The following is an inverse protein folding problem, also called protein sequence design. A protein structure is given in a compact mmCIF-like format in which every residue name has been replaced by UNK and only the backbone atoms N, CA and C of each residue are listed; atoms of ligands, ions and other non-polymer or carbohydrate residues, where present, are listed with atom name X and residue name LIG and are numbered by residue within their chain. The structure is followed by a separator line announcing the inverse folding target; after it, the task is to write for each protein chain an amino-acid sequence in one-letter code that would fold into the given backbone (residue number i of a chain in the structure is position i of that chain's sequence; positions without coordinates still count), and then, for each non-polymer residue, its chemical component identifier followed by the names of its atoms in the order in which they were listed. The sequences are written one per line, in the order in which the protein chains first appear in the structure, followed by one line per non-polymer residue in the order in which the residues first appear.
data_IF_797299693958
#
_entry.id   IF_797299693958
#
_cell.length_a   1.000
_cell.length_b   1.000
_cell.length_c   1.000
_cell.angle_alpha   90.00
_cell.angle_beta   90.00
_cell.angle_gamma   90.00
#
_symmetry.space_group_name_H-M   'P 1'
#
loop_
_entity.id
_entity.type
_entity.pdbx_description
1 polymer ?
#
# COMPACT_ATOMS: atom_id res chain seq x y z
N UNK A 1 6.17 -13.89 4.22
CA UNK A 1 5.59 -13.11 4.56
C UNK A 1 4.65 -12.93 4.16
N UNK A 2 3.98 -12.10 5.38
CA UNK A 2 2.54 -11.74 5.46
C UNK A 2 1.58 -11.03 3.70
N UNK A 3 2.68 -10.20 3.33
CA UNK A 3 2.11 -10.08 2.29
C UNK A 3 2.08 -10.78 0.68
N UNK A 4 3.21 -12.10 0.63
CA UNK A 4 2.73 -12.98 -0.33
C UNK A 4 1.53 -13.86 0.24
N UNK A 5 0.96 -14.04 1.33
CA UNK A 5 0.24 -15.00 1.31
C UNK A 5 -1.02 -13.86 1.61
N UNK A 6 -1.09 -12.76 1.52
CA UNK A 6 -1.76 -11.77 1.70
C UNK A 6 -2.53 -11.42 -0.09
N UNK A 7 -1.46 -11.71 -1.11
CA UNK A 7 -1.63 -11.99 -2.48
C UNK A 7 -2.35 -12.75 -3.14
N UNK A 8 -1.70 -14.42 -2.63
CA UNK A 8 -2.10 -15.54 -2.68
C UNK A 8 -3.95 -15.67 -2.40
N UNK A 9 -4.25 -15.53 -0.93
CA UNK A 9 -5.12 -15.36 -1.07
C UNK A 9 -6.47 -14.69 -1.98
N UNK A 10 -5.80 -13.46 -2.31
CA UNK A 10 -6.51 -12.61 -3.82
C UNK A 10 -6.95 -13.16 -4.74
N UNK A 11 -5.73 -14.26 -5.02
CA UNK A 11 -5.72 -14.81 -6.60
C UNK A 11 -6.74 -16.35 -6.34
N UNK A 12 -6.15 -16.98 -5.39
CA UNK A 12 -6.77 -18.33 -5.25
C UNK A 12 -7.07 -18.49 -3.85
N UNK A 13 -7.63 -18.04 -3.01
CA UNK A 13 -8.04 -18.44 -1.88
C UNK A 13 -9.68 -19.31 -1.68
N UNK A 14 -9.74 -19.69 -1.01
CA UNK A 14 -11.01 -20.64 -1.19
C UNK A 14 -11.36 -21.34 0.02
N UNK A 15 -11.61 -20.40 0.81
CA UNK A 15 -12.68 -21.32 1.90
C UNK A 15 -14.31 -20.86 2.57
N UNK A 16 -14.53 -20.62 3.40
CA UNK A 16 -16.05 -20.19 3.56
C UNK A 16 -15.98 -18.43 3.61
N UNK A 17 -14.79 -18.03 4.30
CA UNK A 17 -14.77 -16.21 4.11
C UNK A 17 -14.49 -15.76 3.20
N UNK A 18 -13.03 -16.47 2.21
CA UNK A 18 -12.66 -15.63 1.12
C UNK A 18 -12.83 -16.12 0.10
N UNK A 19 -12.67 -15.99 -0.92
CA UNK A 19 -12.92 -16.55 -2.48
C UNK A 19 -11.84 -15.60 -3.42
N UNK A 20 -10.59 -16.32 -3.91
CA UNK A 20 -10.25 -15.08 -4.48
C UNK A 20 -11.09 -15.39 -5.99
N UNK A 21 -10.16 -14.28 -7.07
CA UNK A 21 -10.84 -14.48 -8.45
C UNK A 21 -10.80 -15.23 -8.97
N UNK A 22 -9.71 -16.19 -8.94
CA UNK A 22 -9.15 -17.70 -9.10
C UNK A 22 -9.01 -18.72 -8.63
N UNK A 23 -9.80 -19.34 -8.14
CA UNK A 23 -10.10 -20.37 -6.97
C UNK A 23 -9.46 -21.47 -7.13
N UNK A 24 -9.59 -22.07 -8.28
CA UNK A 24 -8.91 -23.16 -8.49
C UNK A 24 -7.51 -23.28 -9.67
N UNK A 25 -7.32 -22.42 -9.67
CA UNK A 25 -5.93 -21.51 -10.10
C UNK A 25 -4.90 -22.31 -9.37
N UNK A 26 -3.64 -23.25 -10.10
CA UNK A 26 -2.91 -23.73 -9.30
C UNK A 26 -1.51 -22.83 -8.97
N UNK A 27 -1.08 -22.64 -8.01
CA UNK A 27 -0.29 -21.61 -7.58
C UNK A 27 1.17 -22.59 -7.94
N UNK A 28 2.31 -21.46 -8.08
CA UNK A 28 3.72 -21.85 -7.94
C UNK A 28 4.34 -20.53 -6.97
N UNK A 29 4.67 -20.73 -5.88
CA UNK A 29 5.33 -19.78 -5.17
C UNK A 29 7.02 -19.49 -5.34
N UNK A 30 6.98 -18.26 -5.37
CA UNK A 30 8.41 -18.21 -5.77
C UNK A 30 8.75 -17.18 -4.78
N UNK A 31 9.43 -17.36 -3.73
CA UNK A 31 10.02 -16.38 -2.22
C UNK A 31 10.79 -15.72 -3.13
N UNK A 32 11.51 -14.65 -3.39
CA UNK A 32 12.64 -14.25 -3.76
C UNK A 32 12.78 -12.38 -2.85
N UNK A 33 11.93 -12.59 -1.53
CA UNK A 33 12.64 -11.55 0.08
C UNK A 33 13.07 -12.33 0.59
N UNK A 34 14.48 -12.35 1.17
CA UNK A 34 15.07 -12.93 1.92
C UNK A 34 14.12 -12.38 3.32
N UNK A 35 14.65 -13.22 4.40
CA UNK A 35 14.17 -13.31 5.54
C UNK A 35 15.21 -12.32 6.58
N UNK A 36 16.28 -12.14 5.78
CA UNK A 36 17.38 -11.82 6.86
C UNK A 36 17.90 -10.28 6.28
N UNK A 37 16.98 -9.76 5.28
CA UNK A 37 17.69 -8.52 4.57
C UNK A 37 16.49 -7.79 3.73
N UNK A 38 16.18 -6.58 4.39
CA UNK A 38 15.19 -5.54 3.50
C UNK A 38 15.14 -5.62 2.02
N UNK A 39 14.44 -5.81 1.78
CA UNK A 39 14.00 -6.35 -0.16
C UNK A 39 14.49 -7.29 -0.79
N UNK A 40 14.39 -7.21 -1.68
CA UNK A 40 14.91 -8.88 -2.83
C UNK A 40 16.20 -8.23 -3.48
N UNK A 41 16.85 -9.27 -3.80
CA UNK A 41 17.86 -9.23 -4.74
C UNK A 41 17.35 -9.49 -6.07
N UNK A 42 17.39 -8.40 -7.26
CA UNK A 42 17.98 -8.65 -8.71
C UNK A 42 17.92 -9.70 -9.11
N UNK A 43 19.13 -10.16 -8.73
CA UNK A 43 19.57 -11.80 -9.18
C UNK A 43 18.70 -12.68 -8.60
N UNK A 44 17.83 -12.91 -7.48
CA UNK A 44 16.71 -13.52 -7.03
C UNK A 44 15.35 -13.39 -7.58
N UNK A 45 14.58 -12.54 -8.25
CA UNK A 45 13.56 -12.13 -9.03
C UNK A 45 14.22 -12.82 -10.57
N UNK A 46 15.54 -11.99 -11.19
CA UNK A 46 15.49 -13.27 -12.54
C UNK A 46 16.03 -14.34 -12.38
N UNK A 47 16.66 -15.17 -11.75
CA UNK A 47 16.39 -16.29 -11.47
C UNK A 47 15.20 -17.09 -11.09
N UNK A 48 14.15 -16.28 -10.20
CA UNK A 48 12.20 -16.82 -9.72
C UNK A 48 11.50 -16.38 -11.59
N UNK A 49 12.15 -15.71 -12.08
CA UNK A 49 11.60 -15.76 -13.65
C UNK A 49 11.62 -16.70 -14.85
N UNK A 50 13.37 -17.03 -15.26
CA UNK A 50 13.95 -17.77 -15.69
C UNK A 50 13.21 -19.18 -14.82
N UNK A 51 12.88 -19.53 -13.91
CA UNK A 51 12.48 -21.06 -13.48
C UNK A 51 10.78 -20.80 -13.93
N UNK A 52 10.13 -19.44 -13.85
CA UNK A 52 8.57 -19.46 -14.38
C UNK A 52 8.54 -19.88 -15.78
N UNK A 53 9.90 -19.52 -16.78
CA UNK A 53 9.60 -20.18 -18.19
C UNK A 53 9.98 -21.11 -18.18
N UNK A 54 10.92 -21.78 -17.91
CA UNK A 54 11.22 -23.36 -17.46
C UNK A 54 10.09 -24.23 -17.00
N UNK A 55 9.40 -23.74 -16.36
CA UNK A 55 8.01 -24.37 -15.50
C UNK A 55 7.28 -24.38 -16.44
N UNK A 56 6.94 -23.46 -17.97
CA UNK A 56 5.80 -23.42 -18.26
C UNK A 56 4.79 -23.14 -17.86
N UNK A 57 4.96 -21.75 -16.73
CA UNK A 57 3.45 -21.28 -16.72
C UNK A 57 2.78 -20.31 -17.05
N UNK A 58 1.95 -19.92 -16.99
CA UNK A 58 0.74 -19.52 -17.97
C UNK A 58 1.11 -17.96 -17.49
N UNK A 59 0.85 -17.72 -16.24
CA UNK A 59 0.66 -16.19 -15.30
C UNK A 59 2.02 -16.30 -14.35
N UNK A 60 2.37 -14.88 -14.44
CA UNK A 60 3.59 -14.48 -13.68
C UNK A 60 2.74 -13.48 -12.88
N UNK A 61 2.64 -13.14 -11.78
CA UNK A 61 1.71 -11.74 -10.63
C UNK A 61 3.50 -11.28 -10.25
N UNK A 62 4.01 -10.39 -10.46
CA UNK A 62 4.92 -9.47 -9.42
C UNK A 62 4.18 -8.24 -8.83
N UNK A 63 3.38 -8.40 -7.68
CA UNK A 63 2.98 -7.69 -6.68
C UNK A 63 4.38 -6.84 -6.02
N UNK A 64 5.39 -6.34 -6.07
CA UNK A 64 6.47 -5.70 -5.96
C UNK A 64 6.94 -4.91 -6.91
N UNK A 65 8.24 -4.69 -6.41
CA UNK A 65 8.73 -3.06 -7.59
C UNK A 65 9.22 -2.06 -6.48
N UNK A 66 10.11 -1.42 -7.49
CA UNK A 66 10.42 -0.11 -6.63
C UNK A 66 10.07 1.06 -7.67
N UNK A 67 10.17 2.56 -6.87
CA UNK A 67 9.38 3.34 -7.55
C UNK A 67 10.14 3.96 -8.09
N UNK A 68 9.74 4.60 -9.50
CA UNK A 68 10.33 5.40 -10.46
C UNK A 68 11.01 3.89 -11.63
N UNK A 69 10.35 3.59 -11.67
CA UNK A 69 11.54 2.32 -12.34
C UNK A 69 11.68 3.16 -14.11
N UNK A 70 12.77 2.65 -14.84
CA UNK A 70 13.43 2.96 -15.78
C UNK A 70 13.42 1.36 -16.51
N UNK A 71 13.17 1.10 -17.88
CA UNK A 71 13.76 0.38 -18.56
C UNK A 71 15.02 1.23 -19.67
N UNK A 72 16.17 -0.04 -19.69
CA UNK A 72 17.07 0.57 -20.64
C UNK A 72 16.86 -0.47 -21.92
N UNK A 73 16.99 0.02 -23.09
CA UNK A 73 17.52 -0.36 -24.16
C UNK A 73 18.17 -1.69 -24.19
N UNK A 74 19.40 -1.43 -23.44
CA UNK A 74 20.72 -1.74 -23.63
C UNK A 74 20.92 -1.86 -21.81
N UNK A 75 21.24 -2.99 -21.26
CA UNK A 75 21.50 -3.17 -19.93
C UNK A 75 22.75 -4.21 -19.93
N UNK A 76 23.76 -3.91 -18.93
CA UNK A 76 24.92 -4.41 -18.72
C UNK A 76 24.30 -6.16 -18.20
N UNK A 77 23.43 -6.38 -17.79
CA UNK A 77 23.25 -7.60 -16.48
C UNK A 77 21.91 -9.21 -17.61
N UNK A 78 21.40 -8.20 -18.99
CA UNK A 78 21.01 -8.99 -19.53
C UNK A 78 19.47 -9.26 -19.02
N UNK A 79 19.00 -8.30 -18.14
CA UNK A 79 17.55 -8.38 -17.69
C UNK A 79 16.49 -7.90 -18.65
N UNK A 80 17.08 -7.41 -19.36
CA UNK A 80 16.05 -6.91 -20.90
C UNK A 80 15.69 -8.64 -21.19
N UNK A 81 16.39 -9.53 -21.48
CA UNK A 81 16.46 -10.55 -22.32
C UNK A 81 15.80 -11.55 -21.20
N UNK A 82 15.66 -11.39 -20.07
CA UNK A 82 14.78 -12.10 -19.22
C UNK A 82 13.51 -12.07 -19.93
N UNK A 83 13.22 -10.53 -19.25
CA UNK A 83 11.45 -10.19 -19.66
C UNK A 83 11.14 -10.54 -20.70
N UNK A 84 12.45 -10.23 -22.41
CA UNK A 84 11.39 -11.22 -23.25
C UNK A 84 11.52 -12.31 -23.29
N UNK A 85 12.18 -13.01 -23.27
CA UNK A 85 12.12 -14.74 -22.87
C UNK A 85 10.59 -14.97 -22.11
N UNK A 86 10.07 -14.16 -21.18
CA UNK A 86 8.38 -14.13 -20.81
C UNK A 86 7.80 -14.46 -21.69
N UNK A 87 7.83 -12.98 -22.87
CA UNK A 87 7.25 -12.58 -23.84
C UNK A 87 6.92 -13.72 -24.70
N UNK A 88 7.71 -14.13 -25.22
CA UNK A 88 8.70 -14.91 -26.31
C UNK A 88 7.46 -16.41 -26.07
N UNK A 89 7.76 -16.76 -24.69
CA UNK A 89 7.25 -17.79 -24.04
C UNK A 89 5.46 -17.58 -24.09
N UNK A 90 5.01 -16.52 -23.95
CA UNK A 90 3.36 -16.65 -23.94
C UNK A 90 2.97 -16.22 -23.05
N UNK A 91 4.00 -16.16 -21.80
CA UNK A 91 3.42 -15.81 -20.56
C UNK A 91 3.25 -14.07 -20.05
N UNK A 92 1.61 -14.38 -19.44
CA UNK A 92 1.47 -13.15 -19.38
C UNK A 92 1.90 -12.67 -18.13
N UNK A 93 2.65 -11.41 -17.86
CA UNK A 93 3.36 -10.85 -16.72
C UNK A 93 2.34 -9.71 -16.43
N UNK A 94 2.25 -9.86 -14.90
CA UNK A 94 1.33 -9.37 -14.62
C UNK A 94 2.21 -8.10 -13.38
N UNK A 95 2.19 -7.02 -13.36
CA UNK A 95 3.16 -6.10 -12.20
C UNK A 95 2.58 -4.80 -11.41
N UNK A 96 3.12 -4.75 -10.33
CA UNK A 96 2.28 -3.34 -9.99
C UNK A 96 2.98 -2.41 -10.04
N UNK A 97 1.47 -1.22 -10.53
CA UNK A 97 1.96 -0.02 -10.99
C UNK A 97 3.03 0.90 -9.90
N UNK A 98 2.98 0.25 -8.63
CA UNK A 98 3.71 1.44 -7.99
C UNK A 98 2.57 1.63 -6.79
N UNK A 99 3.15 1.79 -5.38
CA UNK A 99 2.29 2.78 -4.67
C UNK A 99 2.71 4.13 -4.60
N UNK A 100 3.59 4.59 -5.53
CA UNK A 100 4.28 6.10 -5.03
C UNK A 100 3.77 6.51 -6.63
N UNK A 101 3.43 8.18 -6.22
CA UNK A 101 3.12 8.96 -7.68
C UNK A 101 4.10 9.46 -7.43
N UNK A 102 5.50 9.45 -7.87
CA UNK A 102 6.39 10.37 -7.98
C UNK A 102 7.31 10.31 -9.37
N UNK A 103 7.33 11.31 -10.21
CA UNK A 103 8.39 11.27 -11.18
C UNK A 103 9.53 11.33 -11.19
N UNK A 104 10.18 11.25 -9.57
CA UNK A 104 11.62 11.64 -9.88
C UNK A 104 11.69 10.60 -8.40
N UNK A 105 13.34 10.16 -8.58
CA UNK A 105 13.28 9.45 -6.99
C UNK A 105 12.94 10.05 -5.80
N UNK A 106 12.05 9.91 -5.19
CA UNK A 106 12.38 11.15 -4.22
C UNK A 106 12.07 10.34 -2.92
N UNK A 107 13.11 10.73 -2.61
CA UNK A 107 13.70 10.47 -1.77
C UNK A 107 14.30 11.18 -0.50
N UNK A 108 13.99 11.68 0.97
CA UNK A 108 14.73 12.71 1.81
C UNK A 108 16.27 12.26 1.63
N UNK A 109 16.70 11.20 1.53
CA UNK A 109 17.93 10.71 1.24
C UNK A 109 19.03 11.49 -0.26
N UNK A 110 17.74 11.34 -0.84
CA UNK A 110 18.54 11.91 -2.06
C UNK A 110 18.35 13.09 -2.57
N UNK A 111 17.41 14.17 -1.48
CA UNK A 111 17.23 15.55 -1.38
C UNK A 111 16.36 15.86 -2.78
N UNK A 112 15.59 15.08 -3.34
CA UNK A 112 14.92 15.01 -4.18
C UNK A 112 13.37 15.02 -3.95
N UNK A 113 12.50 16.34 -4.01
CA UNK A 113 11.23 16.77 -3.94
C UNK A 113 10.52 16.19 -5.15
N UNK A 114 9.52 15.32 -4.62
CA UNK A 114 8.41 14.74 -5.41
C UNK A 114 8.18 16.60 -6.38
N UNK A 115 7.52 16.01 -8.16
CA UNK A 115 7.23 17.41 -8.73
C UNK A 115 5.72 17.33 -8.26
N UNK A 116 5.27 17.98 -7.24
CA UNK A 116 3.81 17.91 -6.85
C UNK A 116 3.41 19.09 -7.77
N UNK A 117 4.05 20.06 -8.24
CA UNK A 117 3.34 21.13 -8.79
C UNK A 117 2.75 20.61 -10.53
N UNK A 118 3.62 19.58 -10.79
CA UNK A 118 2.90 18.74 -12.23
C UNK A 118 2.52 17.15 -11.95
N UNK A 119 1.20 16.99 -11.51
CA UNK A 119 0.67 16.15 -11.20
C UNK A 119 0.76 14.78 -12.54
N UNK A 120 0.99 15.38 -13.82
CA UNK A 120 1.44 14.25 -14.69
C UNK A 120 2.71 13.46 -15.14
N UNK A 121 3.39 14.48 -14.14
CA UNK A 121 5.03 13.57 -14.36
C UNK A 121 5.53 12.68 -13.26
N UNK A 122 3.71 11.64 -12.97
CA UNK A 122 4.01 10.51 -12.20
C UNK A 122 4.55 8.99 -13.19
N UNK A 123 5.47 8.54 -12.61
CA UNK A 123 6.21 7.31 -13.68
C UNK A 123 5.45 6.03 -12.42
N UNK A 124 5.35 4.85 -13.34
CA UNK A 124 4.95 3.59 -12.81
C UNK A 124 6.09 2.89 -12.44
N UNK A 125 6.30 2.01 -11.66
CA UNK A 125 7.47 1.22 -10.96
C UNK A 125 8.18 0.26 -11.79
N UNK A 126 9.22 -0.29 -11.68
CA UNK A 126 9.74 -0.93 -11.93
C UNK A 126 9.77 -2.25 -10.87
N UNK A 127 9.12 -3.59 -12.03
CA UNK A 127 9.19 -4.05 -13.41
C UNK A 127 8.27 -3.51 -13.96
N UNK A 128 7.24 -3.03 -13.62
CA UNK A 128 6.26 -2.27 -14.61
C UNK A 128 6.27 -1.85 -15.71
N UNK A 129 7.24 -1.24 -15.70
CA UNK A 129 8.05 -0.47 -17.10
C UNK A 129 8.46 -1.41 -17.93
N UNK A 130 8.60 -2.81 -18.12
CA UNK A 130 9.21 -3.22 -19.22
C UNK A 130 8.13 -3.88 -19.75
N UNK A 131 8.76 -3.85 -20.89
CA UNK A 131 7.49 -4.21 -22.38
C UNK A 131 6.79 -5.24 -22.67
N UNK A 132 7.26 -6.57 -21.73
CA UNK A 132 7.13 -7.40 -21.12
C UNK A 132 5.43 -7.72 -20.24
N UNK A 133 5.52 -6.79 -19.43
CA UNK A 133 4.52 -6.77 -18.31
C UNK A 133 3.43 -5.47 -18.91
N UNK A 134 2.52 -6.37 -17.81
CA UNK A 134 1.34 -5.56 -17.79
C UNK A 134 1.02 -4.72 -16.65
N UNK A 135 1.33 -3.36 -16.50
CA UNK A 135 1.27 -1.98 -15.23
C UNK A 135 -0.55 -2.46 -14.86
N UNK A 136 -0.50 -3.29 -13.55
CA UNK A 136 -1.84 -2.87 -12.74
C UNK A 136 -1.52 -1.75 -12.15
N UNK A 137 -2.53 -0.54 -11.93
CA UNK A 137 -2.72 0.22 -10.87
C UNK A 137 -4.11 0.22 -9.97
N UNK A 138 -3.86 0.17 -8.72
CA UNK A 138 -5.23 0.46 -8.22
C UNK A 138 -6.02 1.61 -8.34
N UNK A 139 -7.24 1.39 -8.25
CA UNK A 139 -8.15 2.43 -8.47
C UNK A 139 -9.71 2.71 -7.26
N UNK A 140 -9.32 4.02 -6.52
CA UNK A 140 -10.30 3.97 -5.32
C UNK A 140 -11.67 4.11 -6.01
N UNK A 141 -12.56 3.89 -5.09
CA UNK A 141 -14.11 2.98 -5.28
C UNK A 141 -15.05 4.93 -5.65
N UNK A 142 -16.20 4.84 -6.34
CA UNK A 142 -16.70 5.88 -6.62
C UNK A 142 -16.90 6.86 -5.72
N UNK A 143 -16.87 6.72 -4.46
CA UNK A 143 -17.18 7.31 -3.09
C UNK A 143 -16.06 7.11 -2.23
N UNK A 144 -14.86 8.19 -2.15
CA UNK A 144 -13.72 8.41 -1.33
C UNK A 144 -14.23 9.62 -0.16
N UNK A 145 -14.06 9.21 1.39
CA UNK A 145 -14.03 9.79 2.03
C UNK A 145 -12.81 10.17 1.98
N UNK A 146 -13.27 12.07 2.27
CA UNK A 146 -12.22 12.92 2.36
C UNK A 146 -12.40 14.11 3.98
N UNK A 147 -11.56 14.66 4.04
CA UNK A 147 -11.14 15.70 5.14
C UNK A 147 -11.27 17.30 4.22
N UNK A 148 -11.62 17.95 4.37
CA UNK A 148 -11.22 19.54 4.43
C UNK A 148 -10.60 19.78 5.62
N UNK A 149 -9.95 20.71 5.47
CA UNK A 149 -8.56 21.35 5.75
C UNK A 149 -8.47 23.07 5.18
N UNK A 150 -8.62 24.20 5.54
CA UNK A 150 -8.11 25.08 5.15
C UNK A 150 -8.98 25.13 3.13
N UNK A 151 -9.97 24.63 2.81
CA UNK A 151 -10.26 24.51 1.51
C UNK A 151 -9.19 23.22 0.88
N UNK A 152 -8.72 22.51 1.45
CA UNK A 152 -7.66 21.75 1.06
C UNK A 152 -8.48 20.87 0.92
N UNK A 153 -8.88 19.36 0.15
CA UNK A 153 -9.60 18.22 0.28
C UNK A 153 -8.56 17.35 0.31
N UNK A 154 -8.44 16.38 1.34
CA UNK A 154 -7.62 15.41 2.11
C UNK A 154 -8.22 14.27 1.81
N UNK A 155 -7.60 12.81 0.71
CA UNK A 155 -8.62 11.75 0.33
C UNK A 155 -8.29 10.81 1.53
N UNK A 156 -8.18 10.24 2.29
CA UNK A 156 -8.45 9.24 2.98
C UNK A 156 -8.69 7.56 2.60
N UNK A 157 -8.42 6.38 3.36
CA UNK A 157 -8.76 5.23 3.36
C UNK A 157 -9.14 4.54 4.70
N UNK A 158 -10.31 4.23 4.62
CA UNK A 158 -10.54 3.77 5.93
C UNK A 158 -9.71 2.46 6.60
N UNK A 159 -9.00 2.46 7.68
CA UNK A 159 -8.80 1.26 8.27
C UNK A 159 -10.24 0.34 8.67
N UNK A 160 -10.28 -1.25 8.03
CA UNK A 160 -11.17 -1.47 8.57
C UNK A 160 -10.41 -2.45 9.97
N UNK A 161 -11.01 -2.57 10.74
CA UNK A 161 -10.24 -3.53 12.09
C UNK A 161 -10.63 -5.19 11.78
N UNK A 162 -10.17 -6.25 11.78
CA UNK A 162 -10.90 -7.32 11.32
C UNK A 162 -11.35 -8.21 12.35
N UNK A 163 -11.72 -7.10 13.06
CA UNK A 163 -12.96 -7.84 14.26
C UNK A 163 -14.63 -7.57 12.95
N UNK A 164 -15.51 -8.62 13.71
CA UNK A 164 -16.42 -9.15 12.77
C UNK A 164 -17.50 -7.90 12.98
N UNK A 165 -17.45 -7.05 13.33
CA UNK A 165 -17.90 -5.93 13.32
C UNK A 165 -16.91 -4.91 12.55
N UNK A 166 -17.62 -4.87 11.19
CA UNK A 166 -17.09 -3.02 10.52
C UNK A 166 -17.76 -2.18 10.91
N UNK A 167 -17.09 -1.49 11.97
CA UNK A 167 -17.16 -0.25 12.13
C UNK A 167 -16.51 0.22 11.47
N UNK A 168 -16.48 1.42 10.02
CA UNK A 168 -16.39 1.97 9.32
C UNK A 168 -16.17 3.69 10.32
N UNK A 169 -15.35 4.45 10.17
CA UNK A 169 -15.40 6.14 10.91
C UNK A 169 -16.08 6.80 10.34
N UNK A 170 -16.68 6.75 8.88
CA UNK A 170 -18.08 7.37 8.29
C UNK A 170 -19.47 6.94 8.68
N UNK A 171 -19.27 5.84 8.61
CA UNK A 171 -20.70 5.40 9.06
C UNK A 171 -21.05 5.82 10.91
N UNK A 172 -20.09 5.54 11.74
CA UNK A 172 -20.07 5.52 13.20
C UNK A 172 -20.49 6.91 13.35
N UNK A 173 -20.21 8.20 12.14
CA UNK A 173 -20.25 9.43 12.14
C UNK A 173 -21.64 10.15 12.29
N UNK A 174 -22.25 9.99 10.22
CA UNK A 174 -23.35 9.21 9.86
C UNK A 174 -24.65 9.02 11.06
N UNK A 175 -24.24 7.78 11.46
CA UNK A 175 -25.18 7.38 12.93
C UNK A 175 -25.70 8.37 14.10
N UNK A 176 -24.39 9.00 14.06
CA UNK A 176 -24.23 10.40 15.39
C UNK A 176 -24.99 11.85 14.82
N UNK A 177 -24.72 12.18 13.90
CA UNK A 177 -25.21 13.03 13.13
C UNK A 177 -26.49 13.25 12.69
N UNK A 178 -27.03 12.30 12.42
CA UNK A 178 -28.43 11.79 12.15
C UNK A 178 -28.54 11.72 9.72
N UNK A 179 -29.57 11.56 9.37
CA UNK A 179 -29.49 11.86 8.25
C UNK A 179 -29.85 12.45 7.32
N UNK A 180 -28.83 13.25 6.32
CA UNK A 180 -28.83 14.81 5.50
C UNK A 180 -27.57 15.31 6.24
N UNK A 181 -26.82 14.67 7.02
CA UNK A 181 -25.43 15.52 7.42
C UNK A 181 -24.98 14.98 6.57
N UNK A 182 -24.05 16.12 5.76
CA UNK A 182 -22.46 15.70 4.51
C UNK A 182 -21.50 16.00 4.93
N UNK A 183 -21.24 16.73 6.63
CA UNK A 183 -20.21 17.03 7.46
C UNK A 183 -19.91 17.67 8.63
N UNK A 184 -18.78 16.80 9.25
CA UNK A 184 -18.68 17.32 10.58
C UNK A 184 -17.64 17.63 10.71
N UNK A 185 -17.62 18.68 11.74
CA UNK A 185 -16.16 19.35 12.85
C UNK A 185 -15.70 18.82 13.65
N UNK A 186 -14.60 18.84 13.78
CA UNK A 186 -13.69 17.92 14.84
C UNK A 186 -12.59 18.65 15.36
N UNK A 187 -12.42 18.73 16.68
CA UNK A 187 -10.93 19.13 16.73
C UNK A 187 -9.95 18.02 17.52
N UNK A 188 -9.12 18.56 16.89
CA UNK A 188 -7.51 17.49 16.52
C UNK A 188 -6.53 18.10 16.89
N UNK A 189 -5.64 17.14 17.18
CA UNK A 189 -4.24 16.72 17.79
C UNK A 189 -3.70 16.47 17.23
N UNK A 190 -2.11 17.34 16.89
CA UNK A 190 -1.03 16.20 16.37
C UNK A 190 -0.04 15.51 17.32
N UNK A 191 0.16 13.99 17.34
CA UNK A 191 1.10 13.53 17.98
C UNK A 191 2.57 13.80 17.90
N UNK A 192 3.17 14.16 18.42
CA UNK A 192 4.71 13.91 17.99
C UNK A 192 4.93 12.36 17.91
N UNK A 193 6.14 12.12 16.69
CA UNK A 193 6.62 10.46 16.78
C UNK A 193 5.19 10.11 16.17
N UNK A 194 5.95 8.59 16.60
CA UNK A 194 4.85 7.81 15.83
C UNK A 194 3.83 6.58 16.33
N UNK A 195 3.40 7.18 17.43
CA UNK A 195 1.76 7.07 18.31
C UNK A 195 2.29 5.38 19.26
N UNK A 196 3.45 5.88 19.91
CA UNK A 196 3.40 5.11 20.96
C UNK A 196 3.05 5.91 22.16
N UNK A 197 2.79 5.03 23.22
CA UNK A 197 2.07 5.97 24.21
C UNK A 197 2.88 6.66 25.35
N UNK A 198 4.11 6.60 24.87
CA UNK A 198 5.24 7.85 25.53
C UNK A 198 5.31 9.17 24.45
N UNK A 199 4.49 8.90 23.36
CA UNK A 199 4.29 10.23 22.06
C UNK A 199 3.50 11.28 22.92
N UNK A 200 2.71 10.51 23.63
CA UNK A 200 1.56 11.36 24.38
C UNK A 200 1.48 12.30 25.68
N UNK A 201 1.31 13.67 25.18
CA UNK A 201 2.71 14.38 26.29
C UNK A 201 1.36 14.55 27.49
N UNK A 202 0.08 15.12 26.83
CA UNK A 202 -1.22 15.48 28.31
C UNK A 202 -1.69 14.38 28.87
N UNK A 203 -2.44 14.56 29.61
CA UNK A 203 -3.93 13.78 30.51
C UNK A 203 -4.43 13.58 29.49
N UNK A 204 -4.62 11.97 29.42
CA UNK A 204 -5.60 11.52 28.68
C UNK A 204 -7.35 11.92 28.69
N UNK A 205 -7.69 12.88 29.45
CA UNK A 205 -8.91 13.64 29.06
C UNK A 205 -8.93 14.95 28.27
N UNK A 206 -6.95 15.12 27.84
CA UNK A 206 -6.64 15.82 26.76
C UNK A 206 -7.06 15.52 25.62
N UNK A 207 -7.20 14.44 24.99
CA UNK A 207 -7.48 13.60 24.05
C UNK A 207 -8.87 13.21 24.03
N UNK A 208 -9.69 13.14 24.92
CA UNK A 208 -11.40 12.13 25.12
C UNK A 208 -11.95 13.61 23.90
N UNK A 209 -12.20 12.93 23.06
CA UNK A 209 -13.18 13.46 21.90
C UNK A 209 -12.88 13.97 20.41
N UNK A 210 -11.35 14.07 20.89
CA UNK A 210 -10.42 14.77 19.75
C UNK A 210 -9.90 13.40 18.58
N UNK A 211 -10.00 14.07 17.48
CA UNK A 211 -8.94 13.28 16.79
C UNK A 211 -7.41 13.56 17.03
N UNK A 212 -6.65 12.32 16.78
CA UNK A 212 -5.40 12.72 17.07
C UNK A 212 -4.89 11.71 15.07
N UNK A 213 -3.74 12.77 15.10
CA UNK A 213 -3.22 12.71 14.02
C UNK A 213 -1.39 12.00 14.02
N UNK A 214 -1.52 10.85 13.98
CA UNK A 214 -0.01 10.11 14.32
C UNK A 214 0.77 9.73 13.08
N UNK A 215 1.63 10.38 12.85
CA UNK A 215 2.93 9.61 11.86
C UNK A 215 2.94 8.53 11.99
N UNK A 216 3.24 7.53 10.43
CA UNK A 216 2.69 6.24 10.10
C UNK A 216 4.70 5.31 11.11
N UNK A 217 5.64 6.21 10.71
CA UNK A 217 6.75 5.18 11.18
C UNK A 217 6.57 4.06 11.67
N UNK A 218 7.70 3.24 12.69
CA UNK A 218 7.69 1.95 12.57
C UNK A 218 6.65 1.32 13.97
N UNK A 219 6.18 1.95 14.74
CA UNK A 219 4.81 1.34 15.35
C UNK A 219 3.59 0.60 14.39
N UNK A 220 3.39 -0.12 14.92
CA UNK A 220 2.08 -1.08 14.10
C UNK A 220 0.97 0.04 14.07
N UNK A 221 0.07 -0.25 13.01
CA UNK A 221 -1.53 0.39 13.07
C UNK A 221 -1.92 0.07 14.01
N UNK A 222 -1.97 -0.85 14.08
CA UNK A 222 -2.90 -1.21 15.20
C UNK A 222 -2.48 -1.87 16.64
N UNK A 223 -1.08 -1.15 17.06
CA UNK A 223 -0.90 -0.42 18.33
C UNK A 223 -1.15 1.00 18.23
N UNK A 224 -1.51 1.63 16.97
CA UNK A 224 -1.32 3.14 17.54
C UNK A 224 -3.12 3.19 17.72
N UNK A 225 -3.74 2.53 16.88
CA UNK A 225 -5.07 2.69 17.33
C UNK A 225 -5.14 2.07 18.78
N UNK A 226 -4.92 1.03 19.47
CA UNK A 226 -5.21 0.15 20.78
C UNK A 226 -4.23 1.77 21.70
N UNK A 227 -3.42 2.32 21.61
CA UNK A 227 -2.99 3.41 22.65
C UNK A 227 -4.10 4.92 21.96
N UNK A 228 -4.40 4.82 21.09
CA UNK A 228 -5.01 6.51 21.02
C UNK A 228 -6.45 6.13 21.52
N UNK A 229 -7.14 5.06 21.36
CA UNK A 229 -8.41 4.75 21.43
C UNK A 229 -8.99 4.47 23.23
N UNK A 230 -7.68 2.95 23.23
CA UNK A 230 -8.30 2.51 24.54
C UNK A 230 -7.57 3.38 25.66
N UNK A 231 -6.32 3.56 25.39
CA UNK A 231 -5.13 3.70 26.53
C UNK A 231 -5.55 5.51 26.20
N UNK A 232 -5.58 6.35 25.32
CA UNK A 232 -5.56 8.04 25.63
C UNK A 232 -7.69 8.36 25.31
N UNK A 233 -8.13 7.37 25.56
CA UNK A 233 -9.44 8.43 24.85
C UNK A 233 -9.79 8.98 24.03
N UNK A 234 -9.08 9.05 22.64
CA UNK A 234 -9.34 9.94 21.49
C UNK A 234 -10.73 9.02 21.05
N UNK A 235 -11.32 9.84 20.57
CA UNK A 235 -12.62 9.48 19.36
C UNK A 235 -12.33 9.12 18.26
N UNK A 236 -10.85 9.33 17.90
CA UNK A 236 -10.51 8.58 16.66
C UNK A 236 -9.17 8.97 16.33
N UNK A 237 -8.31 8.07 15.07
CA UNK A 237 -6.82 8.62 14.77
C UNK A 237 -6.75 8.73 13.34
N UNK A 238 -5.97 9.11 13.24
CA UNK A 238 -5.51 9.81 11.44
C UNK A 238 -3.93 9.43 11.11
N UNK A 239 -4.36 8.45 10.96
CA UNK A 239 -2.44 7.86 10.30
C UNK A 239 -1.99 8.85 8.59
N UNK A 240 -1.23 9.66 9.34
CA UNK A 240 -0.26 10.20 7.71
C UNK A 240 0.96 9.06 7.24
N UNK A 241 1.16 9.53 6.32
CA UNK A 241 2.41 8.87 5.69
C UNK A 241 3.58 9.73 6.03
N UNK A 242 4.51 9.09 6.40
CA UNK A 242 6.28 9.66 6.95
C UNK A 242 6.78 10.04 5.39
N UNK A 243 6.28 10.24 4.32
CA UNK A 243 7.34 10.33 3.22
C UNK A 243 7.74 12.26 3.11
#
# INVERSE_FOLDING_TARGET
SEHGTHVEGIIAGKDDTITGVAPNAQLVIMKVFSDYSDGAKTSSILAALEDCVVLGVDVINMSLGTSCGFSREVDEENVNDIYESIKEAGISLIAAASNDYNSTFNSEKNGNNGLTSNPDSGTVGSPSTYDAALSVASVDGVKTPYLLYNDQIIYFNEATTSSTEKKSFVDDILSTVGEGTNSYDFEYVTIPGVGRSSDYMYENSFYEGKIVLVKRGTTSFEDKVRVALQEKGAAGIIIYNNV
#
